data_IF_716133356106
#
_entry.id   IF_716133356106
#
_cell.length_a   1.000
_cell.length_b   1.000
_cell.length_c   1.000
_cell.angle_alpha   90.00
_cell.angle_beta   90.00
_cell.angle_gamma   90.00
#
_symmetry.space_group_name_H-M   'P 1'
#
loop_
_entity.id
_entity.type
_entity.pdbx_description
1 polymer ?
#
# COMPACT_ATOMS: atom_id res chain seq x y z
N UNK A 1 -71.71 3.91 -45.52
CA UNK A 1 -72.04 5.58 -44.77
C UNK A 1 -70.16 5.75 -44.03
N UNK A 2 -69.31 6.83 -44.64
CA UNK A 2 -67.94 7.69 -44.19
C UNK A 2 -68.52 8.12 -42.60
N UNK A 3 -66.83 7.47 -42.39
CA UNK A 3 -66.63 8.40 -41.47
C UNK A 3 -64.60 8.14 -41.42
N UNK A 4 -64.13 9.18 -41.79
CA UNK A 4 -62.42 9.43 -41.61
C UNK A 4 -62.20 9.67 -39.88
N UNK A 5 -61.19 9.06 -39.81
CA UNK A 5 -60.15 9.48 -38.63
C UNK A 5 -58.81 9.74 -38.75
N UNK A 6 -58.56 10.55 -38.48
CA UNK A 6 -56.99 10.95 -38.27
C UNK A 6 -56.09 9.96 -37.43
N UNK A 7 -54.57 10.12 -37.95
CA UNK A 7 -53.74 8.94 -37.08
C UNK A 7 -53.30 9.67 -35.83
N UNK A 8 -53.29 9.27 -34.57
CA UNK A 8 -52.67 9.94 -33.61
C UNK A 8 -50.88 9.63 -33.52
N UNK A 9 -50.64 10.49 -33.65
CA UNK A 9 -49.13 10.12 -33.63
C UNK A 9 -48.70 9.65 -32.21
N UNK A 10 -47.81 8.22 -32.13
CA UNK A 10 -47.36 7.32 -31.05
C UNK A 10 -46.26 8.00 -30.90
N UNK A 11 -45.84 8.13 -29.76
CA UNK A 11 -44.38 8.26 -28.72
C UNK A 11 -43.64 7.36 -29.48
N UNK A 12 -42.62 7.86 -29.95
CA UNK A 12 -41.51 6.82 -30.21
C UNK A 12 -40.67 5.81 -28.86
N UNK A 13 -41.05 4.80 -28.72
CA UNK A 13 -40.75 4.07 -27.63
C UNK A 13 -38.45 3.85 -27.87
N UNK A 14 -38.08 4.06 -26.51
CA UNK A 14 -36.88 4.55 -26.70
C UNK A 14 -36.16 3.50 -27.10
N UNK A 15 -36.25 2.23 -26.66
CA UNK A 15 -35.62 0.66 -26.85
C UNK A 15 -34.94 0.30 -28.60
N UNK A 16 -35.46 0.94 -29.72
CA UNK A 16 -35.10 0.29 -30.32
C UNK A 16 -33.95 0.31 -31.32
N UNK A 17 -33.35 1.72 -31.01
CA UNK A 17 -32.27 2.28 -31.36
C UNK A 17 -30.13 1.55 -31.01
N UNK A 18 -30.58 0.42 -30.33
CA UNK A 18 -29.32 0.03 -29.45
C UNK A 18 -29.09 -1.08 -30.23
N UNK A 19 -29.24 -2.01 -31.83
CA UNK A 19 -28.91 -3.17 -31.62
C UNK A 19 -28.00 -2.93 -33.10
N UNK A 20 -26.53 -2.71 -33.25
CA UNK A 20 -25.72 -3.76 -33.75
C UNK A 20 -25.51 -3.28 -35.87
N UNK A 21 -24.62 -2.12 -35.97
CA UNK A 21 -23.84 -2.69 -36.84
C UNK A 21 -22.24 -2.02 -36.49
N UNK A 22 -21.70 -2.78 -36.25
CA UNK A 22 -20.16 -3.26 -37.00
C UNK A 22 -20.12 -3.47 -38.20
N UNK A 23 -19.39 -2.52 -38.96
CA UNK A 23 -19.11 -2.22 -39.98
C UNK A 23 -17.58 -2.46 -40.21
N UNK A 24 -16.70 -3.28 -40.44
CA UNK A 24 -14.96 -2.65 -40.50
C UNK A 24 -14.70 -1.67 -41.48
N UNK A 25 -14.46 -0.67 -41.80
CA UNK A 25 -14.26 0.84 -42.50
C UNK A 25 -12.45 -0.01 -43.19
N UNK A 26 -12.43 -0.39 -44.87
CA UNK A 26 -11.27 -0.78 -45.06
C UNK A 26 -9.73 0.43 -44.65
N UNK A 27 -8.75 0.21 -44.39
CA UNK A 27 -7.75 1.21 -44.14
C UNK A 27 -7.53 1.04 -46.00
N UNK A 28 -7.05 2.27 -46.26
CA UNK A 28 -6.10 2.58 -47.22
C UNK A 28 -4.73 3.06 -46.94
N UNK A 29 -3.58 2.44 -47.57
CA UNK A 29 -2.55 1.99 -46.96
C UNK A 29 -1.74 3.25 -47.15
N UNK A 30 -1.89 4.83 -47.26
CA UNK A 30 -1.12 6.44 -48.14
C UNK A 30 -1.44 7.20 -46.79
N UNK A 31 -1.89 7.65 -45.88
CA UNK A 31 -2.03 9.04 -45.46
C UNK A 31 -1.62 8.86 -44.17
N UNK A 32 -0.27 9.65 -44.27
CA UNK A 32 0.31 9.82 -42.43
C UNK A 32 0.31 10.96 -41.68
N UNK A 33 -1.18 11.47 -41.44
CA UNK A 33 -1.54 12.61 -40.74
C UNK A 33 -2.70 12.32 -40.38
N UNK A 34 -3.36 11.34 -39.82
CA UNK A 34 -4.43 10.53 -38.97
C UNK A 34 -4.02 10.76 -37.61
N UNK A 35 -3.21 10.43 -36.83
CA UNK A 35 -2.69 9.98 -35.78
C UNK A 35 -2.93 11.14 -34.77
N UNK A 36 -2.66 12.28 -34.93
CA UNK A 36 -2.84 13.49 -34.13
C UNK A 36 -3.87 13.94 -34.08
N UNK A 37 -5.12 13.65 -35.24
CA UNK A 37 -6.44 14.45 -34.81
C UNK A 37 -7.20 12.90 -33.84
N UNK A 38 -6.90 11.49 -33.91
CA UNK A 38 -7.58 11.11 -33.00
C UNK A 38 -7.41 11.08 -31.52
N UNK A 39 -5.64 11.45 -31.33
CA UNK A 39 -5.44 11.95 -30.04
C UNK A 39 -6.25 13.27 -29.68
N UNK A 40 -6.10 14.03 -30.68
CA UNK A 40 -7.30 15.31 -29.84
C UNK A 40 -8.63 15.05 -29.77
N UNK A 41 -9.24 13.83 -30.54
CA UNK A 41 -10.43 14.17 -30.36
C UNK A 41 -11.01 13.23 -29.52
N UNK A 42 -9.96 12.40 -29.02
CA UNK A 42 -10.26 11.52 -27.64
C UNK A 42 -9.92 12.26 -26.33
N UNK A 43 -8.87 12.99 -26.29
CA UNK A 43 -8.62 13.95 -25.30
C UNK A 43 -9.57 15.23 -25.00
N UNK A 44 -10.35 15.55 -26.38
CA UNK A 44 -11.75 16.76 -26.07
C UNK A 44 -13.06 15.69 -25.80
N UNK A 45 -13.26 14.39 -26.04
CA UNK A 45 -13.92 13.63 -25.16
C UNK A 45 -14.68 13.53 -23.74
N UNK A 46 -12.84 13.16 -23.41
CA UNK A 46 -12.30 12.64 -21.89
C UNK A 46 -12.95 14.14 -21.34
N UNK A 47 -12.12 15.06 -22.03
CA UNK A 47 -12.28 16.61 -21.37
C UNK A 47 -13.60 17.19 -21.13
N UNK A 48 -14.49 16.91 -22.28
CA UNK A 48 -15.89 16.93 -22.24
C UNK A 48 -16.79 16.38 -21.49
N UNK A 49 -16.09 15.07 -21.19
CA UNK A 49 -16.96 14.61 -19.84
C UNK A 49 -16.48 14.62 -18.52
N UNK A 50 -15.34 15.15 -18.00
CA UNK A 50 -15.08 15.73 -17.24
C UNK A 50 -15.29 17.04 -16.58
N UNK A 51 -15.49 17.79 -17.37
CA UNK A 51 -16.39 19.41 -17.47
C UNK A 51 -17.92 18.96 -17.22
N UNK A 52 -18.42 18.07 -17.86
CA UNK A 52 -19.61 17.69 -18.20
C UNK A 52 -20.14 17.27 -16.55
N UNK A 53 -19.41 16.38 -16.01
CA UNK A 53 -19.48 15.74 -14.68
C UNK A 53 -19.17 16.71 -13.37
N UNK A 54 -18.54 17.55 -13.78
CA UNK A 54 -18.51 18.87 -12.71
C UNK A 54 -19.53 19.65 -12.80
N UNK A 55 -20.24 20.05 -13.45
CA UNK A 55 -21.19 21.15 -13.63
C UNK A 55 -22.53 20.39 -13.61
N UNK A 56 -23.12 19.38 -12.66
CA UNK A 56 -24.07 19.28 -12.10
C UNK A 56 -25.06 20.88 -11.35
N UNK A 57 -25.61 21.31 -12.10
CA UNK A 57 -26.12 22.51 -11.88
C UNK A 57 -27.84 21.67 -12.26
N UNK A 58 -28.08 21.10 -10.24
CA UNK A 58 -29.23 20.74 -10.37
C UNK A 58 -30.50 21.15 -10.94
N UNK A 59 -31.08 20.43 -11.52
CA UNK A 59 -31.99 20.52 -12.17
C UNK A 59 -33.34 20.26 -10.84
N UNK A 60 -33.94 20.97 -9.93
CA UNK A 60 -34.63 20.35 -8.98
C UNK A 60 -35.87 20.32 -9.25
N UNK A 61 -36.04 19.08 -10.48
CA UNK A 61 -37.45 18.66 -10.24
C UNK A 61 -38.42 18.74 -8.70
N UNK A 62 -39.32 19.50 -8.35
CA UNK A 62 -39.89 19.27 -7.31
C UNK A 62 -40.66 17.78 -7.06
N UNK A 63 -40.32 16.87 -6.80
CA UNK A 63 -40.77 15.49 -6.51
C UNK A 63 -40.38 14.11 -6.23
N UNK A 64 -39.39 14.30 -6.93
CA UNK A 64 -37.97 12.75 -6.89
C UNK A 64 -36.85 13.02 -6.60
N UNK A 65 -36.64 12.98 -5.27
CA UNK A 65 -35.16 13.02 -4.56
C UNK A 65 -35.21 11.96 -4.53
N UNK A 66 -34.73 10.67 -5.21
CA UNK A 66 -34.16 9.23 -5.27
C UNK A 66 -32.86 9.63 -5.05
N UNK A 67 -32.15 9.91 -4.00
CA UNK A 67 -30.83 9.76 -3.77
C UNK A 67 -30.56 8.40 -5.01
N UNK A 68 -28.82 8.61 -5.96
CA UNK A 68 -28.61 7.48 -6.55
C UNK A 68 -28.37 6.44 -5.51
N UNK A 69 -29.22 5.06 -6.41
CA UNK A 69 -28.30 4.40 -5.18
C UNK A 69 -27.08 3.62 -5.55
N UNK A 70 -26.40 3.97 -4.94
CA UNK A 70 -24.42 3.79 -4.92
C UNK A 70 -23.79 2.41 -4.50
N UNK A 71 -23.37 1.86 -5.73
CA UNK A 71 -23.33 0.35 -5.24
C UNK A 71 -21.72 0.45 -4.80
N UNK A 72 -20.88 1.90 -5.12
CA UNK A 72 -19.68 1.77 -3.97
C UNK A 72 -19.59 2.55 -3.05
N UNK A 73 -18.82 2.67 -2.21
CA UNK A 73 -17.83 3.18 -1.12
C UNK A 73 -19.41 3.67 -0.16
N UNK A 74 -20.35 2.79 -0.26
CA UNK A 74 -21.86 2.75 0.57
C UNK A 74 -21.02 2.58 2.17
N UNK A 75 -20.02 1.87 2.88
CA UNK A 75 -19.19 1.60 3.86
C UNK A 75 -18.14 2.80 4.46
N UNK A 76 -17.61 3.58 3.72
CA UNK A 76 -16.59 4.07 3.85
C UNK A 76 -17.16 5.79 4.21
N UNK A 77 -16.52 6.23 5.18
CA UNK A 77 -16.33 6.94 5.88
C UNK A 77 -15.80 8.03 5.11
N UNK A 78 -14.76 8.06 4.86
CA UNK A 78 -13.28 9.18 3.86
C UNK A 78 -12.61 8.12 3.23
N UNK A 79 -11.34 8.88 2.55
CA UNK A 79 -10.35 8.49 2.05
C UNK A 79 -8.91 9.75 2.15
N UNK A 80 -8.32 9.53 3.04
CA UNK A 80 -6.92 10.25 3.29
C UNK A 80 -5.91 10.04 1.97
N UNK A 81 -5.32 10.95 1.16
CA UNK A 81 -3.86 10.21 0.42
C UNK A 81 -2.92 10.08 1.66
N UNK A 82 -2.21 8.84 1.11
CA UNK A 82 -0.65 8.20 1.36
C UNK A 82 0.20 8.58 0.65
N UNK A 83 1.29 9.12 1.43
CA UNK A 83 2.62 9.55 0.60
C UNK A 83 3.13 8.36 -0.29
N UNK A 84 3.65 8.53 -1.23
CA UNK A 84 4.17 7.37 -2.34
C UNK A 84 5.60 6.55 -1.55
N UNK A 85 5.56 5.58 -1.53
CA UNK A 85 6.77 4.87 -0.66
C UNK A 85 8.47 5.85 -1.29
N UNK A 86 8.40 6.03 -3.02
CA UNK A 86 9.47 6.70 -3.45
C UNK A 86 9.97 8.61 -2.39
N UNK A 87 9.06 8.94 -2.33
CA UNK A 87 9.08 9.69 -1.41
C UNK A 87 9.62 9.99 -0.47
N UNK A 88 8.66 8.85 0.74
CA UNK A 88 9.42 8.76 2.04
C UNK A 88 10.48 8.18 1.81
N UNK A 89 11.12 7.35 0.95
CA UNK A 89 12.71 6.93 0.85
C UNK A 89 13.37 7.99 0.49
N UNK A 90 13.02 8.99 0.23
CA UNK A 90 13.78 10.53 -0.32
C UNK A 90 14.19 11.20 0.66
N UNK A 91 13.03 11.68 1.56
CA UNK A 91 13.05 12.24 3.11
C UNK A 91 14.08 11.64 3.70
N UNK A 92 13.88 9.92 3.94
CA UNK A 92 14.62 9.55 4.86
C UNK A 92 15.76 8.63 4.27
N UNK A 93 16.60 8.92 3.48
CA UNK A 93 17.38 7.69 2.71
C UNK A 93 18.20 6.66 3.75
N UNK A 94 18.55 5.13 2.99
CA UNK A 94 19.46 4.98 4.17
C UNK A 94 20.31 5.26 4.46
N UNK A 95 21.43 4.88 5.29
CA UNK A 95 22.62 5.34 5.63
C UNK A 95 23.57 4.29 5.17
N UNK A 96 25.14 4.68 4.93
CA UNK A 96 25.96 3.33 4.76
C UNK A 96 26.02 2.35 5.73
N UNK A 97 26.05 2.69 6.86
CA UNK A 97 26.12 2.04 8.21
C UNK A 97 25.09 0.89 8.17
N UNK A 98 23.32 1.73 8.07
CA UNK A 98 22.31 0.62 8.20
C UNK A 98 22.53 -0.34 6.77
N UNK A 99 22.76 0.27 5.84
CA UNK A 99 22.50 -0.46 4.82
C UNK A 99 23.77 -2.02 5.11
N UNK A 100 25.38 -1.70 5.98
CA UNK A 100 26.20 -2.95 5.95
C UNK A 100 25.21 -3.80 6.90
N UNK A 101 24.72 -3.54 8.08
CA UNK A 101 24.12 -3.72 9.28
C UNK A 101 22.89 -4.56 8.65
N UNK A 102 22.36 -4.33 7.62
CA UNK A 102 21.60 -4.85 6.84
C UNK A 102 21.49 -6.41 6.20
N UNK A 103 22.47 -5.86 5.44
CA UNK A 103 23.48 -7.06 4.39
C UNK A 103 24.14 -8.23 5.49
N UNK A 104 24.52 -7.36 6.08
CA UNK A 104 25.34 -8.61 6.93
C UNK A 104 24.40 -9.18 7.73
N UNK A 105 23.65 -8.42 8.86
CA UNK A 105 22.24 -9.33 9.24
C UNK A 105 21.67 -10.25 8.68
N UNK A 106 21.56 -10.19 6.91
CA UNK A 106 20.96 -10.99 6.10
C UNK A 106 21.60 -12.16 6.01
N UNK A 107 23.01 -12.04 5.71
CA UNK A 107 23.91 -13.04 5.28
C UNK A 107 23.96 -13.78 6.61
N UNK A 108 24.02 -13.64 7.46
CA UNK A 108 24.14 -13.90 8.78
C UNK A 108 23.13 -14.72 9.16
N UNK A 109 21.97 -14.27 8.81
CA UNK A 109 20.80 -15.13 9.50
C UNK A 109 21.04 -16.37 8.09
N UNK A 110 20.78 -16.26 6.82
CA UNK A 110 20.66 -16.84 5.95
C UNK A 110 22.06 -18.17 6.18
N UNK A 111 23.24 -17.70 6.65
CA UNK A 111 24.10 -18.85 6.44
C UNK A 111 23.45 -19.58 8.08
N UNK A 112 23.00 -19.80 9.23
CA UNK A 112 22.54 -19.97 9.92
C UNK A 112 21.03 -20.79 9.42
N UNK A 113 20.10 -20.25 8.98
CA UNK A 113 19.23 -20.88 7.98
C UNK A 113 19.44 -22.12 7.26
N UNK A 114 20.24 -21.92 6.48
CA UNK A 114 21.04 -23.01 5.82
C UNK A 114 22.07 -23.79 6.32
N UNK A 115 22.48 -24.00 7.64
CA UNK A 115 23.24 -24.52 8.38
C UNK A 115 24.71 -24.75 8.14
N UNK A 116 25.29 -22.89 7.14
CA UNK A 116 26.82 -23.15 7.10
C UNK A 116 26.93 -22.54 8.40
N UNK A 117 26.48 -21.73 8.76
CA UNK A 117 26.85 -20.98 10.57
C UNK A 117 26.66 -21.84 11.63
N UNK A 118 26.90 -22.59 12.71
CA UNK A 118 26.39 -23.22 13.46
C UNK A 118 25.99 -22.43 14.78
N UNK A 119 26.19 -20.79 14.58
CA UNK A 119 25.43 -19.72 15.56
C UNK A 119 24.28 -19.85 15.95
N UNK A 120 23.36 -19.76 16.84
CA UNK A 120 21.96 -19.86 16.87
C UNK A 120 21.60 -18.17 16.68
N UNK A 121 20.15 -18.70 16.15
CA UNK A 121 19.48 -17.15 15.43
C UNK A 121 18.97 -16.54 16.45
N UNK A 122 18.59 -15.48 16.87
CA UNK A 122 18.12 -15.23 18.54
C UNK A 122 17.37 -13.60 17.91
N UNK A 123 15.97 -13.83 17.34
CA UNK A 123 15.21 -12.65 17.82
C UNK A 123 14.59 -12.26 19.12
N UNK A 124 15.10 -10.77 19.05
CA UNK A 124 14.59 -10.98 20.45
C UNK A 124 14.57 -9.33 21.02
N UNK A 125 12.86 -8.64 21.49
CA UNK A 125 12.78 -7.51 21.96
C UNK A 125 11.59 -7.02 22.41
N UNK A 126 11.15 -5.92 22.07
CA UNK A 126 9.83 -5.39 22.70
C UNK A 126 8.76 -6.55 21.50
N UNK A 127 7.51 -6.45 22.12
CA UNK A 127 6.48 -7.30 21.52
C UNK A 127 5.64 -6.59 20.25
N UNK A 128 5.75 -5.54 20.60
CA UNK A 128 5.80 -4.08 19.59
C UNK A 128 5.94 -2.74 20.20
N UNK A 129 6.44 -1.72 19.04
CA UNK A 129 7.22 -1.02 20.00
C UNK A 129 6.33 0.88 19.63
N UNK A 130 6.15 1.08 20.82
CA UNK A 130 5.32 2.41 20.55
C UNK A 130 6.01 3.60 20.75
N UNK A 131 7.14 3.60 21.63
CA UNK A 131 8.04 4.96 21.74
C UNK A 131 9.42 4.35 20.94
N UNK A 132 9.84 5.69 20.20
CA UNK A 132 10.77 5.07 19.41
C UNK A 132 12.00 5.61 20.32
N UNK A 133 12.35 6.29 21.26
CA UNK A 133 13.57 6.65 22.15
C UNK A 133 13.69 5.50 23.12
N UNK A 134 12.63 4.87 24.11
CA UNK A 134 13.20 2.96 24.87
C UNK A 134 13.27 2.52 23.86
N UNK A 135 13.06 2.52 22.49
CA UNK A 135 13.29 1.50 21.66
C UNK A 135 14.65 1.38 20.88
N UNK A 136 15.63 2.80 21.41
CA UNK A 136 17.18 3.03 21.27
C UNK A 136 17.80 2.76 22.40
N UNK A 137 17.06 3.18 23.41
CA UNK A 137 17.60 3.04 24.79
C UNK A 137 17.90 1.53 24.71
N UNK A 138 16.90 0.25 24.45
CA UNK A 138 17.10 -0.94 24.40
C UNK A 138 18.01 -1.71 23.12
N UNK A 139 17.83 -0.69 22.21
CA UNK A 139 19.28 -0.98 21.03
C UNK A 139 20.45 -1.02 21.72
N UNK A 140 20.83 0.19 22.59
CA UNK A 140 22.04 0.08 23.07
C UNK A 140 22.71 -0.74 23.70
N UNK A 141 21.50 -1.21 24.88
CA UNK A 141 22.13 -2.31 25.88
C UNK A 141 21.55 -3.52 24.99
N UNK A 142 21.17 -4.01 24.05
CA UNK A 142 21.11 -5.41 23.25
C UNK A 142 22.44 -5.10 22.48
N UNK A 143 22.77 -4.51 21.93
CA UNK A 143 24.34 -4.23 20.88
C UNK A 143 25.45 -4.70 21.83
N UNK A 144 25.75 -3.63 22.84
CA UNK A 144 26.87 -4.54 23.91
C UNK A 144 26.27 -6.06 24.47
N UNK A 145 25.41 -6.73 24.28
CA UNK A 145 25.00 -8.29 24.38
C UNK A 145 25.39 -9.20 22.99
N UNK A 146 25.10 -8.94 22.32
CA UNK A 146 25.44 -8.99 21.08
C UNK A 146 27.07 -8.81 20.60
N UNK A 147 27.49 -8.06 21.09
CA UNK A 147 28.78 -8.23 21.02
C UNK A 147 29.69 -9.08 21.74
N UNK A 148 29.37 -9.11 22.96
CA UNK A 148 29.53 -9.97 23.79
C UNK A 148 29.54 -11.58 23.45
N UNK A 149 28.39 -11.99 22.84
CA UNK A 149 27.97 -13.28 22.40
C UNK A 149 28.41 -13.47 21.13
N UNK A 150 28.94 -12.74 20.20
CA UNK A 150 28.89 -12.98 18.61
C UNK A 150 29.47 -14.17 18.23
N UNK A 151 29.63 -14.69 19.31
CA UNK A 151 30.27 -16.35 18.59
C UNK A 151 29.78 -17.72 18.91
N UNK A 152 28.75 -17.40 19.32
CA UNK A 152 27.70 -18.27 19.45
C UNK A 152 26.59 -18.24 19.23
N UNK A 153 25.80 -16.75 18.97
CA UNK A 153 24.53 -15.96 19.16
C UNK A 153 24.86 -15.16 17.68
N UNK A 154 23.93 -15.45 16.52
CA UNK A 154 23.62 -14.21 16.18
C UNK A 154 22.38 -13.53 16.60
N UNK A 155 22.32 -12.03 17.05
CA UNK A 155 21.01 -11.25 17.63
C UNK A 155 20.54 -10.39 16.61
N UNK A 156 19.07 -10.72 16.27
CA UNK A 156 18.34 -9.61 15.75
C UNK A 156 17.39 -9.11 16.31
N UNK A 157 17.25 -7.16 16.67
CA UNK A 157 16.46 -7.02 17.39
C UNK A 157 14.90 -7.09 17.04
N UNK A 158 14.05 -7.65 17.60
CA UNK A 158 12.41 -7.16 17.65
C UNK A 158 12.28 -6.26 17.44
N UNK A 159 11.67 -5.79 16.26
CA UNK A 159 11.07 -4.42 15.62
C UNK A 159 9.72 -4.18 15.11
N UNK A 160 9.04 -4.72 16.01
CA UNK A 160 7.38 -5.04 15.39
C UNK A 160 6.66 -3.78 15.91
N UNK A 161 5.83 -3.04 14.75
CA UNK A 161 5.39 -1.54 15.40
C UNK A 161 4.15 -1.83 15.47
N UNK A 162 3.35 -3.00 15.30
CA UNK A 162 1.78 -3.44 15.54
C UNK A 162 1.71 -4.68 15.75
N UNK A 163 0.43 -5.28 16.99
CA UNK A 163 0.31 -6.23 17.45
C UNK A 163 -1.39 -6.82 17.08
N UNK A 164 -1.35 -7.49 16.26
CA UNK A 164 -2.80 -7.82 15.85
C UNK A 164 -4.00 -8.33 16.45
N UNK A 165 -4.94 -8.05 16.48
CA UNK A 165 -5.99 -7.66 17.76
C UNK A 165 -7.19 -8.02 17.11
N UNK A 166 -8.18 -9.37 17.75
CA UNK A 166 -9.39 -9.25 17.50
C UNK A 166 -10.94 -8.16 18.38
N UNK A 167 -9.84 -7.76 19.32
CA UNK A 167 -10.32 -6.71 20.40
C UNK A 167 -9.75 -5.73 20.06
N UNK A 168 -10.66 -4.16 20.13
CA UNK A 168 -10.70 -3.13 20.18
C UNK A 168 -9.58 -2.67 20.72
N UNK A 169 -8.26 -2.06 20.52
CA UNK A 169 -7.45 -1.58 21.43
C UNK A 169 -5.78 -0.61 20.55
N UNK A 170 -5.00 -0.21 20.76
CA UNK A 170 -4.06 0.57 19.82
C UNK A 170 -3.54 -0.53 18.42
N UNK A 171 -3.81 0.74 17.87
CA UNK A 171 -3.37 -0.26 16.20
C UNK A 171 -2.03 0.07 15.61
N UNK A 172 -1.05 0.35 16.93
CA UNK A 172 0.48 -0.01 16.23
C UNK A 172 0.82 1.48 15.93
N UNK A 173 2.14 1.39 15.88
CA UNK A 173 3.14 2.83 15.61
C UNK A 173 2.56 4.02 14.46
N UNK A 174 2.35 3.10 13.33
CA UNK A 174 2.49 3.71 12.11
C UNK A 174 0.95 4.00 11.83
N UNK A 175 -0.18 3.47 12.49
CA UNK A 175 -1.98 3.39 12.43
C UNK A 175 -1.69 4.78 13.40
N UNK A 176 -1.41 5.13 14.43
CA UNK A 176 -1.47 5.49 15.55
C UNK A 176 -0.28 6.21 16.85
N UNK A 177 0.11 6.74 15.93
CA UNK A 177 2.01 7.32 16.30
C UNK A 177 1.54 8.16 17.97
N UNK A 178 0.60 8.87 17.94
CA UNK A 178 0.46 9.52 19.40
C UNK A 178 -0.50 9.30 19.99
N UNK A 179 -1.08 7.73 20.10
CA UNK A 179 -1.21 6.93 21.01
C UNK A 179 -2.70 8.03 21.28
N UNK A 180 -3.46 8.65 20.33
CA UNK A 180 -5.06 9.05 20.89
C UNK A 180 -6.06 8.72 19.40
N UNK A 181 -6.00 7.58 18.70
CA UNK A 181 -6.53 7.36 17.72
C UNK A 181 -6.82 8.07 16.73
N UNK A 182 -5.90 9.50 16.35
CA UNK A 182 -6.32 10.13 15.93
C UNK A 182 -5.72 10.12 14.07
N UNK A 183 -5.28 8.35 14.03
CA UNK A 183 -5.16 7.43 12.82
C UNK A 183 -3.92 8.06 11.77
N UNK A 184 -2.99 8.67 12.11
CA UNK A 184 -2.40 9.89 11.29
C UNK A 184 -1.21 8.80 10.74
N UNK A 185 -1.40 8.22 9.82
CA UNK A 185 -0.57 7.30 9.45
C UNK A 185 0.70 7.76 8.66
N UNK A 186 0.53 8.67 7.55
CA UNK A 186 1.63 10.16 7.15
C UNK A 186 2.69 10.21 8.41
N UNK A 187 2.02 10.29 9.28
CA UNK A 187 3.13 10.61 10.57
C UNK A 187 4.20 9.09 11.09
N UNK A 188 3.12 8.32 11.34
CA UNK A 188 3.38 6.56 11.39
C UNK A 188 4.33 5.96 10.88
N UNK A 189 4.33 6.25 9.45
CA UNK A 189 5.24 6.10 8.48
C UNK A 189 6.85 6.54 8.76
N UNK A 190 6.86 7.85 8.31
CA UNK A 190 7.97 8.68 9.18
C UNK A 190 8.64 8.49 10.32
N UNK A 191 8.11 8.06 11.44
CA UNK A 191 8.10 7.54 12.80
C UNK A 191 9.06 6.31 12.56
N UNK A 192 8.20 5.99 12.14
CA UNK A 192 8.64 4.37 11.95
C UNK A 192 9.58 4.18 11.34
N UNK A 193 10.05 4.93 9.94
CA UNK A 193 11.30 4.84 8.92
C UNK A 193 11.98 5.30 9.77
N UNK A 194 11.77 6.59 10.27
CA UNK A 194 13.24 7.11 11.01
C UNK A 194 14.30 5.77 12.36
N UNK A 195 12.88 5.63 13.02
CA UNK A 195 13.13 4.41 13.89
C UNK A 195 14.53 3.11 13.51
N UNK A 196 13.73 2.65 12.41
CA UNK A 196 14.33 1.48 11.59
C UNK A 196 16.11 1.81 11.13
N UNK A 197 15.80 3.42 10.34
CA UNK A 197 17.12 3.88 10.30
C UNK A 197 17.62 4.11 11.24
N UNK A 198 16.99 4.79 12.79
CA UNK A 198 18.31 4.73 13.59
C UNK A 198 18.98 3.25 14.10
N UNK A 199 18.23 2.42 14.56
CA UNK A 199 18.43 1.36 14.84
C UNK A 199 19.30 0.82 14.21
N UNK A 200 19.46 0.28 12.50
CA UNK A 200 20.13 -0.48 11.92
C UNK A 200 21.44 0.56 11.36
N UNK A 201 21.42 2.14 11.74
CA UNK A 201 22.63 2.81 11.89
C UNK A 201 23.69 2.45 12.71
N UNK A 202 22.93 2.32 13.83
CA UNK A 202 23.63 2.13 15.42
C UNK A 202 24.18 0.53 15.03
N UNK A 203 24.03 -0.57 14.27
CA UNK A 203 25.27 -1.54 13.96
C UNK A 203 23.82 -3.00 13.98
N UNK A 204 22.64 -2.04 14.38
CA UNK A 204 21.62 -3.66 14.95
C UNK A 204 20.74 -4.09 14.13
N UNK A 205 20.84 -4.99 13.74
CA UNK A 205 20.19 -5.74 12.54
C UNK A 205 18.70 -6.02 13.46
N UNK A 206 17.47 -5.72 12.49
CA UNK A 206 16.38 -5.52 13.01
C UNK A 206 15.29 -6.66 12.43
N UNK A 207 14.56 -7.73 12.97
CA UNK A 207 13.41 -8.01 12.72
C UNK A 207 11.56 -7.57 12.71
N UNK A 208 10.96 -7.53 11.66
CA UNK A 208 9.92 -7.15 11.43
C UNK A 208 8.76 -7.99 11.23
N UNK A 209 7.49 -8.11 11.26
CA UNK A 209 6.24 -8.78 10.97
C UNK A 209 5.47 -7.96 9.83
N UNK A 210 5.08 -8.79 9.20
CA UNK A 210 4.45 -8.39 7.94
C UNK A 210 2.96 -8.42 8.03
N UNK A 211 2.63 -7.35 7.96
CA UNK A 211 1.03 -7.53 8.33
C UNK A 211 0.21 -7.21 7.53
N UNK A 212 0.38 -6.43 6.59
CA UNK A 212 -0.22 -6.06 5.41
C UNK A 212 1.01 -6.24 4.02
N UNK A 213 0.13 -6.11 3.24
CA UNK A 213 1.19 -5.97 1.72
C UNK A 213 1.67 -4.29 0.97
N UNK A 214 1.51 -3.77 1.71
CA UNK A 214 1.80 -2.29 1.61
C UNK A 214 3.11 -1.87 2.22
N UNK A 215 2.62 -1.77 3.48
CA UNK A 215 4.03 -1.24 4.42
C UNK A 215 4.93 -1.70 4.29
N UNK A 216 5.57 -2.88 3.67
CA UNK A 216 6.75 -3.22 3.25
C UNK A 216 7.58 -2.69 2.15
N UNK A 217 6.60 -1.57 1.24
CA UNK A 217 7.31 -1.22 0.05
C UNK A 217 8.36 0.37 0.55
N UNK A 218 7.21 0.61 2.42
CA UNK A 218 7.91 1.98 2.71
C UNK A 218 9.07 1.50 3.84
N UNK A 219 9.66 0.18 4.14
CA UNK A 219 10.13 -0.01 5.54
C UNK A 219 11.47 -1.41 4.84
N UNK A 220 11.22 -2.20 4.13
CA UNK A 220 11.81 -3.14 4.05
C UNK A 220 13.08 -3.25 3.75
N UNK A 221 13.75 -2.00 3.51
CA UNK A 221 15.16 -1.81 3.17
C UNK A 221 15.75 -2.02 4.64
N UNK A 222 14.83 -1.71 5.62
CA UNK A 222 16.16 -1.65 6.69
C UNK A 222 15.69 -3.05 7.62
N UNK A 223 15.31 -4.14 7.09
CA UNK A 223 14.63 -5.31 7.49
C UNK A 223 15.86 -6.59 6.81
N UNK A 224 16.37 -7.12 8.15
CA UNK A 224 17.06 -8.23 8.01
C UNK A 224 16.61 -10.01 8.02
N UNK A 225 15.78 -9.76 8.52
CA UNK A 225 14.60 -11.15 9.08
C UNK A 225 13.23 -10.61 9.09
N UNK A 226 12.25 -10.70 7.68
CA UNK A 226 10.91 -11.22 8.05
C UNK A 226 10.25 -12.23 8.71
N UNK A 227 9.19 -11.62 9.26
CA UNK A 227 7.94 -12.72 9.62
C UNK A 227 6.77 -12.67 9.12
N UNK A 228 6.27 -13.69 8.86
CA UNK A 228 4.83 -13.81 8.14
C UNK A 228 3.55 -14.51 9.70
N UNK A 229 2.99 -13.45 10.05
CA UNK A 229 2.02 -13.64 11.40
C UNK A 229 1.19 -15.30 11.02
N UNK A 230 1.17 -15.72 12.46
CA UNK A 230 0.48 -16.67 12.80
C UNK A 230 -1.25 -16.94 11.83
N UNK A 231 -1.37 -15.97 11.51
CA UNK A 231 -2.87 -15.63 11.08
C UNK A 231 -3.02 -15.17 9.68
N UNK A 232 -1.94 -14.81 9.10
CA UNK A 232 -1.91 -14.39 7.71
C UNK A 232 -0.71 -15.78 7.00
N UNK A 233 -0.70 -16.68 7.58
CA UNK A 233 0.90 -17.73 7.25
C UNK A 233 -0.13 -18.31 5.81
N UNK A 234 -1.00 -18.77 5.77
CA UNK A 234 -2.25 -19.10 5.11
C UNK A 234 -2.84 -18.45 4.10
N UNK A 235 -2.45 -16.99 4.39
CA UNK A 235 -3.01 -16.16 3.12
C UNK A 235 -2.38 -15.94 1.87
N UNK A 236 -2.49 -16.23 0.52
CA UNK A 236 -2.35 -16.25 -0.57
C UNK A 236 -1.71 -15.05 -0.76
N UNK A 237 -1.86 -14.05 -1.00
CA UNK A 237 -1.37 -12.82 -0.87
C UNK A 237 -0.11 -12.22 0.22
N UNK A 238 -0.02 -12.84 1.67
CA UNK A 238 1.12 -12.94 1.85
C UNK A 238 2.18 -13.85 1.64
N UNK A 239 1.97 -14.69 1.09
CA UNK A 239 2.93 -16.14 0.34
C UNK A 239 3.42 -15.61 -0.73
N UNK A 240 2.47 -14.48 -1.52
CA UNK A 240 3.20 -13.89 -3.08
C UNK A 240 3.32 -12.35 -2.87
N UNK A 241 3.10 -12.15 -1.52
CA UNK A 241 4.16 -10.57 -1.18
C UNK A 241 5.76 -10.39 -0.62
N UNK A 242 5.93 -11.67 -1.03
CA UNK A 242 8.06 -11.61 -0.07
C UNK A 242 8.47 -9.94 -0.92
N UNK A 243 8.93 -9.04 -0.18
CA UNK A 243 8.88 -7.60 -0.57
C UNK A 243 10.22 -7.98 -1.36
N UNK A 244 10.02 -7.39 -3.03
CA UNK A 244 10.92 -7.34 -3.98
C UNK A 244 12.04 -8.44 -3.68
N UNK A 245 11.45 -9.83 -4.05
CA UNK A 245 11.65 -11.19 -4.49
C UNK A 245 14.02 -10.82 -4.57
N UNK A 246 14.54 -11.07 -3.63
CA UNK A 246 15.69 -11.50 -3.64
C UNK A 246 16.52 -11.26 -2.62
N UNK A 247 15.86 -10.83 -1.33
CA UNK A 247 17.02 -10.23 0.29
C UNK A 247 16.22 -10.62 1.27
N UNK A 248 15.20 -12.01 1.36
CA UNK A 248 15.35 -12.72 2.89
C UNK A 248 15.46 -13.77 2.64
N UNK A 249 16.12 -14.62 4.15
CA UNK A 249 16.27 -15.85 4.08
C UNK A 249 14.77 -16.21 5.01
#
# INVERSE_FOLDING_TARGET
MTSQQMPSQGDPDPVKGLLLRNAPLALDPDDNDDDLDYAFRTLSLAYHIHQTTHNQQLFKMPGLAMEPVTTDDVRILGQDPLIPPALLISELPMTEAAMQTVVKGRDEASNIVMGRDDRLLVIIGPCSIHDPATALEYCDRLRAVADRLNQDLCIVMRAYLEKPRTTVGWKGLINDPDIDSTFQINKGLRVSRQLFRDLTAKGMPIASEMLDTISPQFLADFISVGAIGARTTESQLHREAPPRASSFP
#
